data_IF_100898094669
#
_entry.id   IF_100898094669
#
_cell.length_a   1.000
_cell.length_b   1.000
_cell.length_c   1.000
_cell.angle_alpha   90.00
_cell.angle_beta   90.00
_cell.angle_gamma   90.00
#
_symmetry.space_group_name_H-M   'P 1'
#
loop_
_entity.id
_entity.type
_entity.pdbx_description
1 polymer ?
#
# COMPACT_ATOMS: atom_id res chain seq x y z
N UNK A 1 3.76 71.20 -41.59
CA UNK A 1 3.90 69.53 -41.21
C UNK A 1 3.82 68.56 -39.92
N UNK A 2 3.29 67.76 -40.00
CA UNK A 2 3.34 66.99 -39.29
C UNK A 2 4.26 66.56 -37.63
N UNK A 3 3.44 66.65 -37.32
CA UNK A 3 4.76 66.54 -35.84
C UNK A 3 5.01 64.87 -35.57
N UNK A 4 6.39 64.44 -35.60
CA UNK A 4 6.51 62.94 -35.06
C UNK A 4 7.60 62.67 -33.70
N UNK A 5 6.84 62.34 -32.26
CA UNK A 5 7.07 62.40 -31.20
C UNK A 5 7.48 61.03 -31.15
N UNK A 6 8.14 60.62 -31.15
CA UNK A 6 8.42 59.22 -30.68
C UNK A 6 8.38 58.54 -29.02
N UNK A 7 7.95 58.29 -28.23
CA UNK A 7 7.18 58.43 -26.97
C UNK A 7 7.94 56.99 -27.05
N UNK A 8 8.83 56.88 -25.49
CA UNK A 8 9.53 55.97 -25.26
C UNK A 8 8.18 55.26 -24.58
N UNK A 9 7.89 54.65 -24.78
CA UNK A 9 7.00 53.42 -24.14
C UNK A 9 7.29 52.61 -23.04
N UNK A 10 6.98 53.43 -21.71
CA UNK A 10 7.60 52.70 -20.39
C UNK A 10 6.55 51.78 -20.04
N UNK A 11 6.83 50.16 -20.27
CA UNK A 11 5.58 49.07 -19.85
C UNK A 11 6.50 48.30 -18.90
N UNK A 12 6.72 49.43 -17.68
CA UNK A 12 6.38 48.75 -16.49
C UNK A 12 5.45 47.78 -16.15
N UNK A 13 5.06 46.12 -16.44
CA UNK A 13 4.54 45.41 -16.34
C UNK A 13 4.22 44.92 -14.51
N UNK A 14 3.18 45.29 -13.95
CA UNK A 14 2.95 45.33 -12.60
C UNK A 14 3.27 43.66 -12.23
N UNK A 15 4.15 43.36 -11.17
CA UNK A 15 3.86 41.66 -10.80
C UNK A 15 3.07 41.56 -10.11
N UNK A 16 1.92 40.81 -11.02
CA UNK A 16 0.88 39.76 -10.30
C UNK A 16 1.28 38.43 -9.57
N UNK A 17 1.60 38.65 -8.04
CA UNK A 17 1.61 37.65 -7.19
C UNK A 17 0.68 37.12 -7.23
N UNK A 18 0.81 35.81 -8.04
CA UNK A 18 -0.45 35.13 -7.85
C UNK A 18 0.43 33.60 -6.63
N UNK A 19 -0.28 33.82 -5.58
CA UNK A 19 0.06 33.15 -4.82
C UNK A 19 -1.30 32.16 -4.11
N UNK A 20 -1.20 30.92 -5.33
CA UNK A 20 -1.74 30.10 -5.04
C UNK A 20 -1.43 28.82 -5.40
N UNK A 21 -0.68 28.31 -4.34
CA UNK A 21 -0.60 26.61 -4.25
C UNK A 21 -1.29 25.82 -5.16
N UNK A 22 -2.30 25.91 -6.56
CA UNK A 22 -3.38 24.95 -7.15
C UNK A 22 -2.15 24.13 -7.21
N UNK A 23 -2.74 22.85 -6.53
CA UNK A 23 -2.19 21.57 -7.02
C UNK A 23 -3.15 20.97 -7.79
N UNK A 24 -2.91 21.56 -9.29
CA UNK A 24 -3.37 21.25 -10.39
C UNK A 24 -2.14 21.15 -11.34
N UNK A 25 -1.82 20.23 -11.68
CA UNK A 25 -1.28 19.98 -12.90
C UNK A 25 -2.16 19.14 -13.44
N UNK A 26 -2.79 19.19 -14.21
CA UNK A 26 -3.64 18.64 -15.48
C UNK A 26 -2.59 18.47 -16.23
N UNK A 27 -1.64 16.92 -15.62
CA UNK A 27 -0.66 16.22 -16.79
C UNK A 27 -1.51 15.08 -16.54
N UNK A 28 -1.20 14.40 -17.84
CA UNK A 28 -1.84 13.02 -18.16
C UNK A 28 -1.69 12.17 -17.12
N UNK A 29 -3.10 12.29 -16.73
CA UNK A 29 -3.00 10.74 -15.10
C UNK A 29 -3.21 9.81 -16.59
N UNK A 30 -1.48 9.01 -15.35
CA UNK A 30 -1.59 7.83 -15.94
C UNK A 30 -2.86 7.05 -15.52
N UNK A 31 -3.72 6.71 -16.60
CA UNK A 31 -4.77 6.08 -16.01
C UNK A 31 -4.20 4.61 -15.49
N UNK A 32 -4.37 4.30 -14.00
CA UNK A 32 -3.92 3.79 -13.00
C UNK A 32 -4.98 2.38 -13.77
N UNK A 33 -4.06 1.80 -14.64
CA UNK A 33 -4.73 0.08 -14.97
C UNK A 33 -4.71 -0.75 -13.79
N UNK A 34 -5.95 -0.82 -13.29
CA UNK A 34 -6.22 -1.50 -12.03
C UNK A 34 -5.43 -3.02 -12.74
N UNK A 35 -4.45 -2.98 -11.58
CA UNK A 35 -3.81 -4.32 -11.47
C UNK A 35 -4.33 -5.21 -11.11
N UNK A 36 -5.16 -5.90 -12.12
CA UNK A 36 -5.50 -7.03 -12.59
C UNK A 36 -5.07 -8.23 -11.85
N UNK A 37 -5.57 -8.94 -10.35
CA UNK A 37 -4.78 -9.78 -9.73
C UNK A 37 -3.73 -10.76 -10.77
N UNK A 38 -2.55 -10.65 -10.81
CA UNK A 38 -1.55 -11.87 -11.36
C UNK A 38 -2.24 -13.37 -11.40
N UNK A 39 -2.88 -13.77 -10.49
CA UNK A 39 -3.05 -14.98 -10.54
C UNK A 39 -4.79 -14.85 -11.55
N UNK A 40 -4.90 -15.60 -12.00
CA UNK A 40 -6.30 -16.38 -12.38
C UNK A 40 -7.52 -17.12 -11.19
N UNK A 41 -6.95 -17.23 -10.17
CA UNK A 41 -7.62 -17.54 -8.76
C UNK A 41 -8.15 -15.72 -8.40
N UNK A 42 -9.87 -15.95 -8.33
CA UNK A 42 -10.69 -14.37 -8.34
C UNK A 42 -10.65 -14.36 -6.79
N UNK A 43 -10.84 -15.32 -5.96
CA UNK A 43 -11.37 -15.18 -4.44
C UNK A 43 -10.59 -15.21 -3.39
N UNK A 44 -10.30 -14.54 -2.54
CA UNK A 44 -9.50 -13.62 -1.58
C UNK A 44 -10.45 -14.03 -0.01
N UNK A 45 -9.38 -14.11 0.69
CA UNK A 45 -10.38 -14.71 2.04
C UNK A 45 -9.30 -14.14 3.20
N UNK A 46 -9.81 -13.33 4.01
CA UNK A 46 -9.51 -12.52 5.09
C UNK A 46 -9.73 -13.40 6.47
N UNK A 47 -7.73 -13.90 6.75
CA UNK A 47 -7.41 -14.90 7.68
C UNK A 47 -7.48 -13.76 9.48
N UNK A 48 -8.42 -13.29 9.74
CA UNK A 48 -8.81 -11.70 10.51
C UNK A 48 -8.78 -12.75 12.29
N UNK A 49 -7.37 -11.89 12.52
CA UNK A 49 -7.16 -12.75 13.85
C UNK A 49 -5.89 -14.09 14.09
N UNK A 50 -5.59 -14.83 12.93
CA UNK A 50 -4.74 -15.98 12.88
C UNK A 50 -3.78 -15.76 13.47
N UNK A 51 -3.06 -16.87 14.05
CA UNK A 51 -1.07 -16.59 14.20
C UNK A 51 -0.90 -17.51 12.56
N UNK A 52 0.40 -17.11 12.56
CA UNK A 52 0.91 -17.11 10.93
C UNK A 52 1.03 -18.94 10.83
N UNK A 53 1.51 -19.85 12.00
CA UNK A 53 1.22 -21.10 11.72
C UNK A 53 0.40 -21.91 11.29
N UNK A 54 -1.04 -21.08 11.73
CA UNK A 54 -2.56 -21.77 11.71
C UNK A 54 -2.53 -21.22 10.05
N UNK A 55 -2.28 -20.13 9.61
CA UNK A 55 -2.39 -19.70 8.50
C UNK A 55 -1.34 -20.53 7.34
N UNK A 56 -0.61 -20.77 7.44
CA UNK A 56 0.25 -22.00 6.76
C UNK A 56 -0.06 -23.45 6.94
N UNK A 57 -0.99 -23.82 7.69
CA UNK A 57 -1.65 -24.74 7.77
C UNK A 57 -2.54 -25.06 6.97
N UNK A 58 -3.50 -23.99 6.89
CA UNK A 58 -4.81 -23.61 6.09
C UNK A 58 -4.30 -23.48 4.65
N UNK A 59 -3.65 -22.68 4.55
CA UNK A 59 -3.12 -22.64 2.86
C UNK A 59 -2.97 -24.03 2.27
N UNK A 60 -1.98 -25.15 2.95
CA UNK A 60 -1.61 -26.28 2.66
C UNK A 60 -3.03 -27.03 2.12
N UNK A 61 -3.77 -27.48 3.73
CA UNK A 61 -4.42 -28.11 3.52
C UNK A 61 -6.03 -27.60 2.91
N UNK A 62 -6.52 -26.74 3.09
CA UNK A 62 -7.57 -26.15 2.20
C UNK A 62 -7.79 -25.25 1.39
N UNK A 63 -7.07 -23.52 1.65
CA UNK A 63 -7.11 -22.50 0.46
C UNK A 63 -6.30 -22.93 -0.92
N UNK A 64 -5.44 -23.88 -0.76
CA UNK A 64 -4.58 -23.92 -2.00
C UNK A 64 -5.55 -24.63 -2.87
N UNK A 65 -5.68 -25.85 -2.18
CA UNK A 65 -6.48 -26.71 -3.15
C UNK A 65 -7.92 -26.34 -3.44
N UNK A 66 -8.70 -25.64 -2.26
CA UNK A 66 -9.77 -24.78 -3.14
C UNK A 66 -9.69 -23.51 -4.12
N UNK A 67 -8.69 -23.18 -4.57
CA UNK A 67 -8.33 -22.49 -5.78
C UNK A 67 -8.57 -21.24 -5.02
N UNK A 68 -8.16 -20.66 -3.66
CA UNK A 68 -8.29 -19.23 -3.16
C UNK A 68 -6.58 -18.59 -3.32
N UNK A 69 -7.29 -17.52 -4.34
CA UNK A 69 -6.36 -16.94 -4.89
C UNK A 69 -5.28 -16.03 -3.73
N UNK A 70 -5.54 -15.63 -2.85
CA UNK A 70 -5.31 -14.39 -2.08
C UNK A 70 -5.87 -14.74 -0.35
N UNK A 71 -4.71 -14.94 0.50
CA UNK A 71 -4.86 -14.78 1.83
C UNK A 71 -4.77 -13.10 2.34
N UNK A 72 -6.21 -12.48 3.03
CA UNK A 72 -5.20 -11.67 4.01
C UNK A 72 -4.96 -11.65 5.23
N UNK A 73 -3.79 -10.90 5.86
CA UNK A 73 -3.71 -11.11 6.88
C UNK A 73 -3.64 -10.07 7.94
N UNK A 74 -3.62 -9.62 9.68
CA UNK A 74 -3.87 -8.96 9.90
C UNK A 74 -2.02 -7.67 9.95
N UNK A 75 -2.08 -6.80 10.53
CA UNK A 75 -0.76 -6.12 10.08
C UNK A 75 0.97 -6.94 10.92
N UNK A 76 1.40 -7.14 10.26
CA UNK A 76 2.48 -7.88 10.75
C UNK A 76 3.70 -7.54 11.96
N UNK A 77 3.61 -5.75 11.46
CA UNK A 77 4.19 -5.58 12.76
C UNK A 77 3.84 -4.98 13.91
N UNK A 78 5.36 -4.80 14.57
CA UNK A 78 4.82 -4.20 16.46
C UNK A 78 4.24 -3.04 16.58
N UNK A 79 3.11 -3.77 17.66
CA UNK A 79 2.41 -3.11 18.10
C UNK A 79 1.98 -2.81 19.60
N UNK A 80 1.18 -2.11 19.55
CA UNK A 80 0.71 -2.20 21.15
C UNK A 80 0.34 -3.23 21.69
N UNK A 81 0.98 -3.93 23.06
CA UNK A 81 0.77 -5.09 23.83
C UNK A 81 -0.84 -4.59 24.39
N UNK A 82 -1.64 -5.79 24.21
CA UNK A 82 -2.80 -6.12 24.24
C UNK A 82 -3.23 -7.27 23.71
N UNK A 83 -4.79 -7.55 24.49
CA UNK A 83 -5.52 -9.08 23.88
C UNK A 83 -6.15 -8.46 22.97
N UNK A 84 -7.04 -7.07 22.44
CA UNK A 84 -7.76 -6.65 21.99
C UNK A 84 -7.38 -6.97 20.13
N UNK A 85 -8.72 -6.73 19.60
CA UNK A 85 -8.33 -6.91 18.68
C UNK A 85 -7.53 -5.79 17.59
N UNK A 86 -8.16 -4.87 18.39
CA UNK A 86 -7.74 -3.41 17.42
C UNK A 86 -6.25 -3.00 17.35
N UNK A 87 -5.57 -3.45 18.62
CA UNK A 87 -4.19 -3.31 19.05
C UNK A 87 -3.34 -3.74 17.92
N UNK A 88 -3.47 -4.61 17.09
CA UNK A 88 -2.89 -5.24 15.08
C UNK A 88 -2.69 -3.89 15.07
N UNK A 89 -3.60 -2.81 15.00
CA UNK A 89 -3.60 -1.44 14.14
C UNK A 89 -3.47 -0.65 14.90
N UNK A 90 -2.10 -0.38 15.97
CA UNK A 90 -1.89 0.89 16.82
C UNK A 90 -0.13 0.79 16.76
N UNK A 91 0.57 0.26 15.40
CA UNK A 91 1.98 0.18 14.89
C UNK A 91 2.74 1.43 16.05
N UNK A 92 3.88 0.32 16.46
CA UNK A 92 5.43 1.22 17.55
C UNK A 92 6.19 1.05 16.43
N UNK A 93 6.30 0.23 15.29
CA UNK A 93 7.08 0.30 14.99
C UNK A 93 7.40 -0.39 13.89
N UNK A 94 8.41 -1.12 12.73
CA UNK A 94 8.21 -1.77 11.32
C UNK A 94 9.01 -3.20 11.17
N UNK A 95 8.93 -3.24 13.01
CA UNK A 95 9.57 -4.98 13.18
C UNK A 95 8.39 -5.81 12.73
N UNK A 96 9.01 -6.76 12.19
CA UNK A 96 7.73 -7.82 11.85
C UNK A 96 7.69 -9.04 13.49
N UNK A 97 7.45 -8.15 14.68
CA UNK A 97 7.13 -9.36 15.29
C UNK A 97 5.54 -8.77 15.91
N UNK A 98 4.74 -9.51 15.58
CA UNK A 98 3.74 -9.37 16.45
C UNK A 98 2.82 -10.34 17.20
N UNK A 99 1.70 -9.96 17.85
CA UNK A 99 1.09 -11.08 18.60
C UNK A 99 0.51 -12.50 17.87
N UNK A 100 0.84 -12.10 16.36
CA UNK A 100 0.26 -13.52 15.73
C UNK A 100 1.76 -14.59 15.42
N UNK A 101 3.10 -14.04 15.58
CA UNK A 101 4.46 -14.56 15.61
C UNK A 101 5.29 -13.68 15.29
N UNK A 102 6.49 -14.30 14.66
CA UNK A 102 7.27 -13.69 14.77
C UNK A 102 7.55 -13.43 13.12
N UNK A 103 8.54 -12.88 13.11
CA UNK A 103 9.48 -12.58 11.62
C UNK A 103 9.74 -14.08 10.43
N UNK A 104 10.16 -14.94 11.79
CA UNK A 104 10.59 -16.51 10.66
C UNK A 104 9.61 -17.17 10.64
N UNK A 105 8.37 -17.15 10.96
CA UNK A 105 6.97 -17.44 11.38
C UNK A 105 5.98 -16.78 10.04
N UNK A 106 6.31 -15.62 10.00
CA UNK A 106 5.75 -14.81 9.03
C UNK A 106 5.93 -14.88 7.51
N UNK A 107 7.57 -15.11 7.71
CA UNK A 107 8.29 -15.56 6.35
C UNK A 107 7.90 -16.92 5.94
N UNK A 108 8.15 -17.90 6.88
CA UNK A 108 7.50 -19.56 6.53
C UNK A 108 6.04 -19.29 5.85
N UNK A 109 5.70 -19.06 6.21
CA UNK A 109 3.90 -18.88 5.85
C UNK A 109 3.80 -18.01 4.79
N UNK A 110 4.56 -17.16 3.86
CA UNK A 110 4.33 -16.53 3.08
C UNK A 110 5.19 -17.85 1.99
N UNK A 111 6.42 -18.19 2.24
CA UNK A 111 6.74 -18.99 0.98
C UNK A 111 5.60 -20.32 1.37
N UNK A 112 5.37 -20.59 2.24
CA UNK A 112 4.40 -22.17 2.27
C UNK A 112 2.80 -21.85 2.01
N UNK A 113 2.53 -20.64 1.65
CA UNK A 113 1.06 -20.24 0.95
C UNK A 113 1.56 -19.99 -0.57
N UNK A 114 2.73 -19.70 -0.83
CA UNK A 114 3.06 -19.24 -2.05
C UNK A 114 3.44 -20.77 -2.38
N UNK A 115 3.71 -21.50 -2.45
CA UNK A 115 4.19 -23.67 -2.70
C UNK A 115 2.55 -23.37 -3.10
N UNK A 116 1.61 -23.25 -2.07
CA UNK A 116 0.21 -23.95 -2.15
C UNK A 116 -0.53 -22.71 -3.18
N UNK A 117 0.10 -21.83 -4.16
CA UNK A 117 -0.58 -21.48 -4.58
C UNK A 117 -1.44 -20.22 -4.53
N UNK A 118 -1.14 -19.68 -3.11
CA UNK A 118 -1.84 -18.51 -2.53
C UNK A 118 -0.79 -17.08 -2.18
N UNK A 119 -1.85 -16.71 -2.50
CA UNK A 119 -0.78 -15.32 -2.48
C UNK A 119 -1.14 -14.47 -1.37
N UNK A 120 -0.22 -13.58 -0.38
CA UNK A 120 -0.65 -13.34 0.89
C UNK A 120 -0.45 -11.96 0.76
N UNK A 121 -1.42 -10.86 1.20
CA UNK A 121 -2.06 -9.90 1.35
C UNK A 121 -1.63 -9.54 2.73
N UNK A 122 -1.28 -7.88 2.92
CA UNK A 122 -1.13 -7.54 4.67
C UNK A 122 -2.90 -6.18 4.76
N UNK A 123 -3.24 -6.25 5.83
CA UNK A 123 -4.01 -5.48 6.42
C UNK A 123 -3.73 -4.45 6.48
N UNK A 124 -3.80 -2.87 6.26
CA UNK A 124 -3.26 -2.13 5.90
C UNK A 124 -3.73 -1.27 7.91
N UNK A 125 -3.03 -0.88 7.93
CA UNK A 125 -2.94 0.42 9.15
C UNK A 125 -3.17 1.98 8.48
N UNK A 126 -3.56 2.70 8.77
CA UNK A 126 -3.79 4.06 7.91
C UNK A 126 -2.66 5.10 8.82
N UNK A 127 -1.21 4.51 7.99
CA UNK A 127 -0.10 5.33 8.23
C UNK A 127 0.70 5.69 7.14
N UNK A 128 -0.17 5.65 6.10
CA UNK A 128 0.63 6.33 4.88
C UNK A 128 0.17 7.55 4.67
N UNK A 129 0.91 8.97 4.71
CA UNK A 129 0.22 10.19 4.51
C UNK A 129 0.36 9.90 2.59
N UNK A 130 -0.72 10.74 1.88
CA UNK A 130 -0.79 10.78 0.32
C UNK A 130 0.13 10.78 -0.18
N UNK A 131 1.06 9.82 -0.29
CA UNK A 131 1.79 9.47 -1.72
C UNK A 131 2.65 8.24 -1.54
N UNK A 132 2.47 7.17 -2.63
CA UNK A 132 3.17 5.56 -3.06
C UNK A 132 2.01 4.63 -2.27
N UNK A 133 1.15 3.83 -3.16
CA UNK A 133 0.44 2.82 -3.70
C UNK A 133 1.52 1.63 -3.08
N UNK A 134 2.75 1.86 -3.57
CA UNK A 134 4.03 1.05 -3.13
C UNK A 134 3.78 0.48 -1.97
N UNK A 135 3.60 0.87 -0.65
CA UNK A 135 4.37 0.65 0.32
C UNK A 135 3.40 -1.22 0.75
N UNK A 136 2.71 -1.24 -0.23
CA UNK A 136 1.75 -3.05 -0.10
C UNK A 136 2.18 -3.92 -0.76
N UNK A 137 3.06 -3.98 -1.63
CA UNK A 137 3.31 -4.83 -2.86
C UNK A 137 5.38 -4.87 -2.61
N UNK A 138 5.39 -3.54 -3.14
CA UNK A 138 7.14 -3.64 -2.96
C UNK A 138 7.75 -4.13 -2.15
N UNK A 139 7.79 -4.41 -0.74
CA UNK A 139 8.59 -4.16 0.51
C UNK A 139 8.48 -6.57 0.25
N UNK A 140 7.14 -6.61 -0.03
CA UNK A 140 6.70 -8.34 0.30
C UNK A 140 7.72 -8.66 -1.03
N UNK A 141 7.60 -8.29 -2.06
CA UNK A 141 8.61 -8.96 -3.60
C UNK A 141 9.99 -9.45 -3.34
N UNK A 142 10.47 -9.13 -2.29
CA UNK A 142 12.38 -9.11 -2.19
C UNK A 142 12.52 -9.92 -0.93
N UNK A 143 11.29 -11.03 -0.78
CA UNK A 143 11.27 -11.83 0.79
C UNK A 143 11.18 -13.18 -0.21
#
# INVERSE_FOLDING_TARGET
MVIRTSLFSLTLLAVTANAAHNCSNSDATPRMQRRAPINDKKISVQMFGWNWKSITAECEQFLGPAGVGYVQVNPPQEHLNGDQWWVDYQAVSYQLQSKRGSRSDFAEMIGRCKNAGVKVSVGRHRLCPCQNLDCSFASFKKM
#
